data_IF_006697880158
#
_entry.id   IF_006697880158
#
_cell.length_a   1.000
_cell.length_b   1.000
_cell.length_c   1.000
_cell.angle_alpha   90.00
_cell.angle_beta   90.00
_cell.angle_gamma   90.00
#
_symmetry.space_group_name_H-M   'P 1'
#
loop_
_entity.id
_entity.type
_entity.pdbx_description
1 polymer ?
#
# COMPACT_ATOMS: atom_id res chain seq x y z
N UNK A 1 -3.11 9.27 -32.52
CA UNK A 1 -3.56 8.43 -31.38
C UNK A 1 -2.95 7.51 -31.39
N UNK A 2 -1.69 7.13 -30.29
CA UNK A 2 -1.23 5.75 -30.05
C UNK A 2 -2.35 5.21 -29.50
N UNK A 3 -2.40 3.70 -29.09
CA UNK A 3 -3.23 2.88 -28.51
C UNK A 3 -2.39 3.08 -27.31
N UNK A 4 -3.44 3.29 -26.60
CA UNK A 4 -2.95 2.97 -24.62
C UNK A 4 -3.28 1.49 -24.20
N UNK A 5 -1.79 1.13 -24.24
CA UNK A 5 -2.15 -0.54 -23.48
C UNK A 5 -2.39 -0.62 -22.20
N UNK A 6 -3.54 -0.71 -22.11
CA UNK A 6 -3.94 -1.06 -20.53
C UNK A 6 -2.72 -2.40 -19.77
N UNK A 7 -2.06 -1.80 -18.86
CA UNK A 7 -0.71 -2.63 -18.13
C UNK A 7 -1.88 -3.58 -16.92
N UNK A 8 -2.16 -4.73 -17.34
CA UNK A 8 -3.00 -4.66 -15.83
C UNK A 8 -1.35 -5.18 -15.08
N UNK A 9 -1.79 -4.95 -13.63
CA UNK A 9 -0.28 -4.89 -12.75
C UNK A 9 -1.12 -6.26 -12.09
N UNK A 10 -0.31 -7.17 -11.76
CA UNK A 10 -0.82 -7.91 -10.20
C UNK A 10 0.09 -7.63 -8.86
N UNK A 11 -0.41 -7.24 -8.00
CA UNK A 11 0.77 -6.99 -6.97
C UNK A 11 0.47 -8.32 -5.94
N UNK A 12 1.50 -9.14 -5.78
CA UNK A 12 1.62 -10.46 -4.73
C UNK A 12 2.84 -10.18 -3.54
N UNK A 13 2.45 -10.23 -2.44
CA UNK A 13 2.96 -10.02 -1.32
C UNK A 13 3.21 -11.98 -0.55
N UNK A 14 4.59 -12.46 -0.68
CA UNK A 14 4.72 -13.19 -0.80
C UNK A 14 5.12 -13.33 0.89
N UNK A 15 5.14 -14.79 1.61
CA UNK A 15 4.88 -14.23 3.12
C UNK A 15 6.64 -14.89 3.71
N UNK A 16 7.03 -15.67 2.14
CA UNK A 16 8.15 -16.64 2.60
C UNK A 16 9.20 -16.83 1.56
N UNK A 17 10.49 -16.87 1.83
CA UNK A 17 11.50 -16.94 0.58
C UNK A 17 11.33 -18.28 -0.22
N UNK A 18 10.51 -19.37 -0.02
CA UNK A 18 9.89 -20.09 -0.64
C UNK A 18 8.84 -19.58 -1.53
N UNK A 19 7.53 -18.74 -1.37
CA UNK A 19 6.52 -18.35 -1.90
C UNK A 19 7.20 -17.40 -2.92
N UNK A 20 8.71 -16.46 -2.78
CA UNK A 20 9.25 -15.80 -3.58
C UNK A 20 9.48 -16.69 -5.15
N UNK A 21 10.45 -17.68 -4.38
CA UNK A 21 11.19 -19.38 -5.33
C UNK A 21 10.06 -19.34 -6.27
N UNK A 22 8.67 -19.84 -5.96
CA UNK A 22 7.88 -20.40 -6.53
C UNK A 22 6.93 -19.47 -7.54
N UNK A 23 7.08 -18.20 -7.14
CA UNK A 23 6.45 -16.86 -7.87
C UNK A 23 7.71 -16.71 -9.23
N UNK A 24 8.82 -16.63 -8.57
CA UNK A 24 9.79 -16.46 -10.03
C UNK A 24 9.96 -17.81 -10.88
N UNK A 25 9.72 -18.95 -10.82
CA UNK A 25 9.15 -20.29 -11.47
C UNK A 25 7.98 -20.09 -12.39
N UNK A 26 7.41 -19.66 -11.63
CA UNK A 26 5.80 -19.59 -12.04
C UNK A 26 6.05 -18.45 -13.71
N UNK A 27 6.44 -16.97 -13.11
CA UNK A 27 6.51 -15.85 -14.24
C UNK A 27 7.38 -16.28 -15.33
N UNK A 28 8.77 -17.16 -14.66
CA UNK A 28 9.30 -17.38 -15.97
C UNK A 28 8.71 -18.55 -16.74
N UNK A 29 8.15 -19.87 -16.38
CA UNK A 29 7.44 -20.38 -17.07
C UNK A 29 5.91 -19.71 -18.07
N UNK A 30 5.94 -18.82 -17.76
CA UNK A 30 4.67 -17.11 -18.41
C UNK A 30 5.43 -16.81 -19.72
N UNK A 31 6.64 -16.71 -19.46
CA UNK A 31 7.16 -15.83 -19.92
C UNK A 31 7.42 -14.45 -20.18
N UNK A 32 6.42 -14.05 -18.55
CA UNK A 32 5.97 -12.51 -17.65
C UNK A 32 7.33 -12.24 -17.47
N UNK A 33 7.63 -10.81 -17.55
CA UNK A 33 8.77 -9.99 -17.44
C UNK A 33 8.24 -9.88 -15.13
N UNK A 34 9.21 -10.28 -14.68
CA UNK A 34 9.09 -10.12 -12.82
C UNK A 34 9.79 -8.82 -12.48
N UNK A 35 9.50 -8.28 -12.13
CA UNK A 35 10.37 -7.16 -11.62
C UNK A 35 10.25 -7.40 -9.66
N UNK A 36 11.31 -7.82 -9.11
CA UNK A 36 11.35 -7.35 -7.57
C UNK A 36 11.42 -5.67 -7.39
N UNK A 37 10.23 -5.07 -6.85
CA UNK A 37 9.92 -4.02 -6.10
C UNK A 37 10.17 -4.18 -4.67
N UNK A 38 11.38 -3.89 -3.88
CA UNK A 38 11.78 -4.20 -2.59
C UNK A 38 11.41 -2.43 -2.22
N UNK A 39 10.40 -2.11 -2.84
CA UNK A 39 10.25 -0.74 -1.62
C UNK A 39 9.38 -1.22 -0.81
N UNK A 40 10.45 -1.48 0.44
CA UNK A 40 9.86 -1.34 1.65
C UNK A 40 9.98 0.14 1.80
N UNK A 41 8.75 0.90 1.57
CA UNK A 41 9.18 2.44 2.38
C UNK A 41 9.51 2.17 3.76
N UNK A 42 10.60 2.47 3.93
CA UNK A 42 10.95 2.69 5.77
C UNK A 42 10.21 3.79 6.34
N UNK A 43 9.21 3.65 7.06
CA UNK A 43 8.40 4.31 7.81
C UNK A 43 9.14 5.28 8.32
N UNK A 44 9.12 6.27 8.28
CA UNK A 44 9.62 7.53 9.45
C UNK A 44 9.16 7.06 11.10
N UNK A 45 9.74 7.61 11.86
CA UNK A 45 8.89 7.00 13.40
C UNK A 45 7.86 8.11 13.72
N UNK A 46 7.91 9.16 13.15
CA UNK A 46 6.50 10.20 13.32
C UNK A 46 5.85 9.59 12.38
N UNK A 47 5.74 9.19 11.33
CA UNK A 47 4.64 8.18 10.46
C UNK A 47 4.11 6.92 10.83
N UNK A 48 5.34 6.10 11.56
CA UNK A 48 4.78 5.24 12.86
C UNK A 48 3.66 5.22 13.07
N UNK A 49 4.21 6.24 14.38
CA UNK A 49 3.93 7.11 15.90
C UNK A 49 2.12 7.46 14.73
N UNK A 50 1.68 8.06 13.71
CA UNK A 50 0.64 8.69 13.45
C UNK A 50 -0.60 7.45 13.20
N UNK A 51 0.42 6.61 12.32
CA UNK A 51 -0.73 5.39 12.13
C UNK A 51 -0.79 4.64 13.45
N UNK A 52 -0.17 4.45 14.41
CA UNK A 52 -0.34 3.68 15.57
C UNK A 52 -1.07 4.21 16.11
N UNK A 53 -1.76 5.58 16.49
CA UNK A 53 -2.66 6.86 16.73
C UNK A 53 -3.62 6.69 16.41
N UNK A 54 -4.00 6.63 15.13
CA UNK A 54 -5.06 6.27 14.18
C UNK A 54 -5.76 5.18 14.28
N UNK A 55 -4.60 3.87 14.87
CA UNK A 55 -5.09 2.14 15.12
C UNK A 55 -5.76 2.17 16.10
N UNK A 56 -5.49 3.35 17.06
CA UNK A 56 -5.91 3.11 18.56
C UNK A 56 -6.95 3.87 18.26
N UNK A 57 -7.20 4.89 18.03
CA UNK A 57 -8.32 5.84 17.86
C UNK A 57 -9.41 5.29 17.26
N UNK A 58 -9.20 3.75 15.91
CA UNK A 58 -10.07 3.17 15.35
C UNK A 58 -10.58 2.23 16.26
N UNK A 59 -9.52 1.55 17.16
CA UNK A 59 -10.12 0.52 18.03
C UNK A 59 -10.99 0.92 19.10
N UNK A 60 -10.89 2.49 19.76
CA UNK A 60 -11.88 2.88 20.69
C UNK A 60 -12.70 3.40 20.14
N UNK A 61 -13.47 2.94 18.72
CA UNK A 61 -14.29 3.81 17.99
C UNK A 61 -14.39 5.32 17.83
N UNK A 62 -13.39 5.75 17.88
CA UNK A 62 -13.38 7.11 17.52
C UNK A 62 -12.87 7.18 16.08
N UNK A 63 -13.61 6.88 15.85
CA UNK A 63 -13.63 7.15 14.09
C UNK A 63 -13.84 8.62 13.66
N UNK A 64 -13.74 9.76 12.83
CA UNK A 64 -14.72 10.64 12.08
C UNK A 64 -14.61 10.04 10.73
N UNK A 65 -15.78 10.18 10.06
CA UNK A 65 -15.86 10.15 8.95
C UNK A 65 -15.15 11.58 7.77
N UNK A 66 -14.97 11.13 6.33
CA UNK A 66 -14.29 11.38 5.89
C UNK A 66 -14.67 13.27 5.70
N UNK A 67 -16.00 13.48 5.74
CA UNK A 67 -16.25 14.54 5.99
C UNK A 67 -16.06 15.33 7.08
N UNK A 68 -15.92 14.86 8.15
CA UNK A 68 -15.33 15.61 9.41
C UNK A 68 -14.30 15.94 9.67
N UNK A 69 -13.34 14.97 8.82
CA UNK A 69 -11.76 15.18 8.73
C UNK A 69 -11.74 16.36 8.00
N UNK A 70 -12.14 15.87 6.41
CA UNK A 70 -12.19 17.50 5.72
C UNK A 70 -12.42 18.66 6.33
N UNK A 71 -13.71 18.86 6.98
CA UNK A 71 -13.83 20.15 7.61
C UNK A 71 -13.36 20.04 8.82
N UNK A 72 -13.01 19.41 9.72
CA UNK A 72 -11.53 19.88 10.56
C UNK A 72 -10.29 20.64 10.16
N UNK A 73 -10.49 19.76 9.13
CA UNK A 73 -8.72 20.23 8.25
C UNK A 73 -9.06 22.14 7.72
N UNK A 74 -10.16 22.22 7.10
CA UNK A 74 -10.74 23.58 6.80
C UNK A 74 -10.76 24.23 7.54
N UNK A 75 -11.19 23.79 8.77
CA UNK A 75 -11.45 24.91 10.26
C UNK A 75 -9.98 25.31 11.00
N UNK A 76 -9.36 23.90 10.71
CA UNK A 76 -7.75 24.74 11.35
C UNK A 76 -6.66 25.25 10.04
N UNK A 77 -7.40 25.45 9.24
CA UNK A 77 -6.37 26.27 8.71
C UNK A 77 -6.62 27.98 8.08
N UNK A 78 -7.40 28.49 9.44
CA UNK A 78 -7.88 29.65 9.15
C UNK A 78 -6.85 30.44 10.55
#
# INVERSE_FOLDING_TARGET
MEPQVLRKQLTVIPKTEKDIALLKTFFEALELNYSESETEEQLTEVQKQKINAGLEDFRQGRTLSRAEVSQRVRRGLK
#
